data_IF_035961384326
#
_entry.id   IF_035961384326
#
_cell.length_a   1.000
_cell.length_b   1.000
_cell.length_c   1.000
_cell.angle_alpha   90.00
_cell.angle_beta   90.00
_cell.angle_gamma   90.00
#
_symmetry.space_group_name_H-M   'P 1'
#
loop_
_entity.id
_entity.type
_entity.pdbx_description
1 polymer ?
#
# COMPACT_ATOMS: atom_id res chain seq x y z
N UNK A 1 12.11 6.79 -11.27
CA UNK A 1 13.46 7.04 -10.33
C UNK A 1 14.37 6.57 -11.11
N UNK A 2 15.43 7.53 -10.53
CA UNK A 2 17.17 7.40 -11.49
C UNK A 2 17.92 7.07 -9.64
N UNK A 3 18.19 6.22 -9.41
CA UNK A 3 19.34 5.70 -8.44
C UNK A 3 20.58 4.80 -8.75
N UNK A 4 21.66 4.83 -7.76
CA UNK A 4 22.98 4.74 -8.26
C UNK A 4 24.13 5.55 -7.99
N UNK A 5 25.37 5.10 -8.46
CA UNK A 5 26.42 6.07 -8.15
C UNK A 5 25.81 7.60 -8.97
N UNK A 6 26.46 8.60 -8.45
CA UNK A 6 26.22 10.09 -8.87
C UNK A 6 26.67 10.60 -9.92
N UNK A 7 28.22 10.69 -10.67
CA UNK A 7 29.02 10.84 -11.70
C UNK A 7 27.92 11.08 -12.73
N UNK A 8 27.09 10.13 -13.22
CA UNK A 8 26.51 10.08 -14.06
C UNK A 8 24.69 10.21 -13.85
N UNK A 9 24.41 10.31 -13.42
CA UNK A 9 22.98 10.21 -12.95
C UNK A 9 22.27 11.77 -13.78
N UNK A 10 22.62 12.98 -13.53
CA UNK A 10 22.46 14.03 -14.42
C UNK A 10 21.98 13.60 -15.62
N UNK A 11 23.23 12.84 -16.71
CA UNK A 11 23.34 12.57 -18.01
C UNK A 11 22.19 11.38 -18.06
N UNK A 12 21.93 10.33 -16.99
CA UNK A 12 21.10 9.48 -17.58
C UNK A 12 19.70 10.47 -16.82
N UNK A 13 19.42 10.75 -16.48
CA UNK A 13 17.88 11.44 -16.08
C UNK A 13 17.68 12.51 -17.56
N UNK A 14 18.77 13.27 -17.91
CA UNK A 14 18.42 13.67 -19.24
C UNK A 14 18.19 13.38 -20.17
N UNK A 15 18.55 11.73 -20.86
CA UNK A 15 18.10 11.11 -21.72
C UNK A 15 16.94 10.17 -21.50
N UNK A 16 16.39 10.29 -20.23
CA UNK A 16 15.41 9.80 -20.02
C UNK A 16 14.04 11.14 -20.05
N UNK A 17 14.33 11.74 -19.82
CA UNK A 17 13.39 13.18 -19.54
C UNK A 17 13.47 13.66 -21.53
N UNK A 18 14.57 13.17 -22.63
CA UNK A 18 14.21 13.19 -23.64
C UNK A 18 13.50 12.22 -24.18
N UNK A 19 13.74 11.10 -23.85
CA UNK A 19 13.06 9.49 -24.59
C UNK A 19 10.87 10.04 -24.18
N UNK A 20 11.12 10.70 -23.06
CA UNK A 20 9.84 10.66 -22.33
C UNK A 20 9.08 11.86 -23.16
N UNK A 21 9.80 13.06 -23.78
CA UNK A 21 8.90 13.68 -24.17
C UNK A 21 8.93 13.52 -25.62
N UNK A 22 9.50 13.11 -26.24
CA UNK A 22 9.63 12.50 -27.66
C UNK A 22 9.81 11.20 -28.31
N UNK A 23 9.18 9.87 -27.33
CA UNK A 23 9.36 8.54 -27.73
C UNK A 23 9.44 7.73 -28.96
N UNK A 24 9.57 7.25 -29.21
CA UNK A 24 10.25 6.21 -30.29
C UNK A 24 9.24 5.66 -30.14
N UNK A 25 7.86 5.02 -30.57
CA UNK A 25 6.68 3.96 -30.15
C UNK A 25 7.07 2.84 -31.50
N UNK A 26 8.23 2.38 -31.71
CA UNK A 26 7.92 1.52 -32.56
C UNK A 26 6.67 0.06 -32.11
N UNK A 27 5.87 -0.13 -33.65
CA UNK A 27 4.61 -0.55 -33.52
C UNK A 27 4.88 -2.40 -32.62
N UNK A 28 5.73 -2.87 -32.81
CA UNK A 28 6.12 -4.05 -32.49
C UNK A 28 6.67 -4.14 -31.30
N UNK A 29 7.62 -3.20 -30.73
CA UNK A 29 7.81 -3.50 -29.57
C UNK A 29 6.19 -3.01 -28.60
N UNK A 30 5.76 -1.95 -29.27
CA UNK A 30 4.24 -1.76 -28.40
C UNK A 30 3.50 -3.09 -28.66
N UNK A 31 2.99 -4.02 -29.83
CA UNK A 31 2.12 -4.99 -29.58
C UNK A 31 2.51 -5.98 -28.47
N UNK A 32 4.43 -6.04 -28.04
CA UNK A 32 4.93 -7.39 -27.42
C UNK A 32 4.71 -6.91 -26.04
N UNK A 33 4.88 -5.44 -25.76
CA UNK A 33 4.99 -4.84 -24.34
C UNK A 33 3.04 -5.33 -23.96
N UNK A 34 2.24 -4.55 -24.56
CA UNK A 34 0.84 -5.11 -24.36
C UNK A 34 0.31 -6.52 -24.30
N UNK A 35 0.88 -7.29 -25.07
CA UNK A 35 0.95 -8.90 -25.02
C UNK A 35 1.23 -9.38 -23.69
N UNK A 36 2.65 -8.43 -22.93
CA UNK A 36 2.89 -8.82 -22.33
C UNK A 36 2.06 -8.86 -20.62
N UNK A 37 1.52 -7.12 -20.77
CA UNK A 37 0.68 -6.92 -19.47
C UNK A 37 -0.65 -7.52 -19.82
N UNK A 38 -1.18 -8.07 -21.10
CA UNK A 38 -2.24 -8.93 -21.15
C UNK A 38 -2.24 -10.56 -20.02
N UNK A 39 -1.01 -10.67 -20.25
CA UNK A 39 -0.84 -11.84 -19.59
C UNK A 39 -0.77 -11.77 -18.10
N UNK A 40 0.04 -10.89 -17.70
CA UNK A 40 0.20 -10.24 -16.17
C UNK A 40 -0.99 -10.14 -15.92
N UNK A 41 -2.28 -9.49 -16.40
CA UNK A 41 -3.15 -9.08 -15.76
C UNK A 41 -4.14 -10.29 -15.46
N UNK A 42 -3.96 -11.54 -16.95
CA UNK A 42 -4.67 -12.72 -16.76
C UNK A 42 -4.20 -13.75 -16.01
N UNK A 43 -2.79 -13.42 -15.46
CA UNK A 43 -2.18 -14.60 -14.62
C UNK A 43 -2.50 -14.09 -12.89
N UNK A 44 -3.46 -12.40 -12.87
CA UNK A 44 -3.46 -12.07 -11.82
C UNK A 44 -4.52 -13.20 -11.52
N UNK A 45 -5.13 -13.54 -11.99
CA UNK A 45 -6.50 -14.10 -11.82
C UNK A 45 -6.48 -16.26 -11.32
N UNK A 46 -5.15 -16.11 -11.63
CA UNK A 46 -4.36 -17.37 -11.13
C UNK A 46 -3.34 -17.60 -9.89
N UNK A 47 -3.47 -16.05 -9.46
CA UNK A 47 -3.47 -16.41 -7.86
C UNK A 47 -3.97 -17.18 -7.01
N UNK A 48 -3.02 -17.77 -5.70
CA UNK A 48 -3.89 -18.00 -4.89
C UNK A 48 -4.72 -17.09 -4.26
N UNK A 49 -6.02 -17.89 -3.81
CA UNK A 49 -7.62 -17.44 -3.23
C UNK A 49 -6.82 -16.07 -2.62
N UNK A 50 -6.07 -16.41 -1.70
CA UNK A 50 -6.48 -15.41 -0.62
C UNK A 50 -5.30 -14.18 -1.02
N UNK A 51 -4.70 -14.23 -2.45
CA UNK A 51 -3.89 -13.18 -2.72
C UNK A 51 -5.11 -11.94 -3.39
N UNK A 52 -5.58 -12.71 -3.98
CA UNK A 52 -7.06 -11.89 -4.52
C UNK A 52 -7.89 -11.35 -3.69
N UNK A 53 -8.29 -12.13 -2.73
CA UNK A 53 -9.09 -11.40 -1.66
C UNK A 53 -8.64 -10.16 -0.75
N UNK A 54 -7.56 -10.51 -0.74
CA UNK A 54 -6.36 -9.51 -0.24
C UNK A 54 -6.16 -8.05 -1.21
N UNK A 55 -6.11 -8.39 -2.74
CA UNK A 55 -6.22 -7.30 -3.75
C UNK A 55 -7.36 -6.29 -3.97
N UNK A 56 -8.29 -7.38 -3.46
CA UNK A 56 -9.83 -7.16 -4.05
C UNK A 56 -10.36 -5.93 -2.86
N UNK A 57 -9.78 -5.39 -1.94
CA UNK A 57 -9.85 -4.72 -0.65
C UNK A 57 -9.07 -3.20 -1.00
N UNK A 58 -8.34 -3.50 -1.82
CA UNK A 58 -7.61 -1.93 -2.79
C UNK A 58 -8.59 -1.52 -3.94
N UNK A 59 -8.93 -2.59 -4.66
CA UNK A 59 -9.77 -2.51 -5.71
C UNK A 59 -10.94 -1.47 -5.30
N UNK A 60 -11.83 -2.32 -4.01
CA UNK A 60 -12.69 -1.76 -3.82
C UNK A 60 -12.55 -0.42 -3.10
N UNK A 61 -11.74 -0.04 -2.06
CA UNK A 61 -11.51 0.75 -1.14
C UNK A 61 -10.70 2.51 -1.69
N UNK A 62 -9.61 2.05 -3.02
CA UNK A 62 -9.31 2.82 -3.44
C UNK A 62 -10.22 4.20 -4.48
N UNK A 63 -9.36 5.25 -4.70
CA UNK A 63 -10.38 5.80 -6.10
C UNK A 63 -9.45 7.30 -6.43
N UNK A 64 -8.83 6.95 -7.58
CA UNK A 64 -9.14 6.25 -8.82
C UNK A 64 -8.91 5.01 -8.46
N UNK A 65 -9.25 4.41 -9.00
CA UNK A 65 -8.83 2.45 -9.62
C UNK A 65 -9.82 1.99 -10.58
N UNK A 66 -8.98 0.97 -10.90
CA UNK A 66 -9.79 0.12 -11.98
C UNK A 66 -9.39 -1.53 -12.03
N UNK A 67 -10.25 -2.57 -12.18
CA UNK A 67 -10.45 -3.57 -12.27
C UNK A 67 -9.60 -4.24 -13.19
N UNK A 68 -9.15 -5.18 -12.44
CA UNK A 68 -8.19 -6.19 -14.04
C UNK A 68 -9.30 -6.48 -15.56
N UNK A 69 -10.51 -6.65 -15.44
CA UNK A 69 -11.34 -6.32 -16.11
C UNK A 69 -11.52 -5.40 -17.12
N UNK A 70 -11.80 -4.34 -16.47
CA UNK A 70 -12.11 -3.08 -16.81
C UNK A 70 -10.52 -2.94 -17.77
N UNK A 71 -9.14 -2.78 -17.70
CA UNK A 71 -8.28 -2.72 -17.93
C UNK A 71 -7.78 -3.58 -18.91
N UNK A 72 -8.11 -5.16 -19.22
CA UNK A 72 -8.37 -6.08 -20.09
C UNK A 72 -8.77 -5.48 -21.15
N UNK A 73 -10.30 -5.26 -20.83
CA UNK A 73 -11.38 -4.69 -22.07
C UNK A 73 -10.65 -3.21 -22.51
N UNK A 74 -10.41 -2.17 -22.17
CA UNK A 74 -9.37 -1.32 -22.48
C UNK A 74 -8.33 -1.68 -23.31
N UNK A 75 -7.39 -2.57 -22.92
CA UNK A 75 -6.11 -3.11 -23.87
C UNK A 75 -6.45 -3.36 -25.20
N UNK A 76 -7.75 -4.38 -25.33
CA UNK A 76 -8.23 -4.79 -26.87
C UNK A 76 -7.89 -4.02 -27.67
N UNK A 77 -8.90 -2.72 -27.48
CA UNK A 77 -8.25 -1.41 -28.82
C UNK A 77 -7.37 -0.94 -28.63
N UNK A 78 -6.15 -0.74 -28.32
CA UNK A 78 -5.61 0.24 -27.44
C UNK A 78 -4.22 -0.29 -28.10
N UNK A 79 -3.87 0.83 -29.63
CA UNK A 79 -2.92 1.13 -30.35
C UNK A 79 -1.65 2.10 -29.98
N UNK A 80 -0.77 1.74 -31.12
CA UNK A 80 0.95 2.47 -30.44
C UNK A 80 0.43 3.71 -31.17
N UNK A 81 -0.47 4.10 -31.67
CA UNK A 81 -1.22 5.45 -31.89
C UNK A 81 -1.85 6.02 -30.72
N UNK A 82 -2.91 5.33 -30.66
CA UNK A 82 -3.49 5.43 -29.06
C UNK A 82 -2.34 6.37 -28.11
N UNK A 83 -1.33 5.36 -27.54
CA UNK A 83 -0.67 6.02 -27.07
C UNK A 83 0.45 6.96 -27.14
N UNK A 84 0.62 6.85 -28.85
CA UNK A 84 1.46 8.45 -29.31
C UNK A 84 0.80 9.80 -29.11
N UNK A 85 -0.74 9.40 -29.54
CA UNK A 85 -1.62 10.51 -28.88
C UNK A 85 -1.86 10.93 -27.34
N UNK A 86 -1.68 10.39 -26.69
CA UNK A 86 -2.34 9.99 -25.62
C UNK A 86 -0.95 10.66 -24.72
N UNK A 87 0.33 10.82 -24.87
CA UNK A 87 1.66 11.50 -24.33
C UNK A 87 1.55 12.87 -23.80
N UNK A 88 1.26 13.73 -25.23
CA UNK A 88 1.46 15.06 -25.35
C UNK A 88 -0.01 15.52 -24.58
N UNK A 89 -0.88 14.79 -24.49
CA UNK A 89 -2.47 14.98 -23.19
C UNK A 89 -1.89 14.95 -22.08
N UNK A 90 -0.98 14.02 -21.44
CA UNK A 90 -0.40 13.46 -20.18
C UNK A 90 0.27 14.41 -19.98
N UNK A 91 1.25 15.00 -20.72
CA UNK A 91 1.98 15.84 -20.10
C UNK A 91 1.37 17.59 -20.61
N UNK A 92 0.28 17.73 -21.21
CA UNK A 92 -0.25 19.00 -20.85
C UNK A 92 -0.86 19.69 -19.54
N UNK A 93 -0.43 18.77 -18.44
CA UNK A 93 -0.94 19.20 -17.48
C UNK A 93 -0.49 18.31 -16.17
N UNK A 94 0.79 18.70 -15.52
CA UNK A 94 1.57 18.30 -14.72
C UNK A 94 1.79 19.01 -13.77
N UNK A 95 1.83 18.37 -12.45
CA UNK A 95 2.47 18.82 -11.22
C UNK A 95 3.93 17.89 -11.21
N UNK A 96 4.88 18.58 -10.61
CA UNK A 96 6.41 17.74 -10.61
C UNK A 96 7.09 18.18 -9.41
N UNK A 97 6.77 17.24 -8.40
CA UNK A 97 7.46 16.90 -7.02
C UNK A 97 8.36 15.94 -7.11
N UNK A 98 9.78 15.99 -6.39
CA UNK A 98 10.95 15.59 -6.63
C UNK A 98 11.76 15.32 -5.51
N UNK A 99 12.32 14.65 -5.35
CA UNK A 99 13.17 14.14 -3.98
C UNK A 99 14.61 13.76 -4.73
N UNK A 100 15.55 14.66 -4.06
CA UNK A 100 17.02 14.42 -4.38
C UNK A 100 17.70 13.99 -3.19
N UNK A 101 18.19 12.60 -2.86
CA UNK A 101 18.83 12.29 -1.36
C UNK A 101 19.85 11.33 -1.62
N UNK A 102 21.03 11.72 -1.23
CA UNK A 102 22.53 10.91 -1.11
C UNK A 102 23.65 11.61 -1.44
N UNK A 103 24.45 11.30 -1.94
CA UNK A 103 26.04 12.12 -2.51
C UNK A 103 25.22 13.19 -3.54
N UNK A 104 24.58 13.97 -3.10
CA UNK A 104 24.10 15.25 -3.57
C UNK A 104 24.31 16.58 -2.53
N UNK A 105 24.91 17.37 -3.63
CA UNK A 105 24.70 18.86 -2.93
C UNK A 105 23.39 19.54 -3.39
N UNK A 106 23.28 20.83 -2.39
CA UNK A 106 22.10 21.35 -2.75
C UNK A 106 22.10 22.28 -4.41
N UNK A 107 23.30 22.69 -4.71
CA UNK A 107 23.13 23.28 -6.05
C UNK A 107 22.99 22.38 -7.07
N UNK A 108 23.53 21.09 -6.54
CA UNK A 108 23.00 19.76 -7.73
C UNK A 108 21.94 19.26 -7.53
N UNK A 109 21.10 20.08 -6.59
CA UNK A 109 19.74 19.23 -6.68
C UNK A 109 18.80 20.19 -7.21
N UNK A 110 19.30 21.38 -7.28
CA UNK A 110 18.70 22.60 -7.82
C UNK A 110 18.74 22.43 -8.90
N UNK A 111 19.98 22.57 -9.84
CA UNK A 111 20.35 21.91 -11.02
C UNK A 111 19.34 20.62 -11.55
N UNK A 112 19.48 19.75 -10.96
CA UNK A 112 18.44 18.14 -11.35
C UNK A 112 17.21 19.10 -11.41
N UNK A 113 16.51 19.43 -10.21
CA UNK A 113 15.01 20.10 -10.41
C UNK A 113 14.74 21.22 -11.39
N UNK A 114 15.98 22.49 -11.97
CA UNK A 114 15.66 22.66 -13.34
C UNK A 114 15.78 21.80 -14.02
N UNK A 115 16.43 20.81 -14.48
CA UNK A 115 16.17 20.00 -16.06
C UNK A 115 14.79 19.17 -16.12
N UNK A 116 14.22 19.09 -14.42
CA UNK A 116 12.94 18.31 -14.81
C UNK A 116 11.76 19.35 -14.96
N UNK A 117 11.87 20.92 -14.59
CA UNK A 117 11.19 22.09 -14.74
C UNK A 117 11.58 22.39 -16.65
N UNK A 118 12.82 22.62 -17.06
CA UNK A 118 12.48 23.00 -18.36
C UNK A 118 12.41 21.57 -19.39
N UNK A 119 12.04 20.09 -18.94
CA UNK A 119 11.71 19.07 -19.96
C UNK A 119 10.42 19.20 -19.95
N UNK A 120 9.94 19.43 -18.60
CA UNK A 120 8.40 18.58 -18.51
C UNK A 120 7.49 19.94 -17.95
N UNK A 121 7.69 20.86 -17.63
CA UNK A 121 6.84 22.13 -17.69
C UNK A 121 6.87 22.87 -18.54
N UNK A 122 7.95 23.21 -18.94
CA UNK A 122 8.01 24.57 -20.28
C UNK A 122 6.60 25.03 -21.28
N UNK A 123 5.84 23.96 -21.64
CA UNK A 123 4.86 23.87 -22.31
C UNK A 123 3.69 22.96 -21.48
N UNK A 124 3.84 22.96 -20.29
CA UNK A 124 2.69 21.98 -19.40
C UNK A 124 1.95 23.41 -18.63
N UNK A 125 0.66 23.47 -18.56
CA UNK A 125 -0.15 23.76 -17.29
C UNK A 125 0.01 22.78 -16.36
N UNK A 126 1.04 24.05 -15.49
CA UNK A 126 1.15 23.60 -13.94
C UNK A 126 -0.38 23.57 -13.14
N UNK A 127 -0.47 21.98 -12.95
CA UNK A 127 -1.89 21.79 -12.05
C UNK A 127 -1.83 20.73 -10.78
N UNK A 128 -2.39 20.85 -9.81
CA UNK A 128 -2.53 20.08 -8.38
C UNK A 128 -2.33 18.85 -8.82
N UNK A 129 -2.13 17.66 -8.97
CA UNK A 129 -3.28 16.23 -9.78
C UNK A 129 -3.34 15.67 -7.90
N UNK A 130 -4.75 15.93 -7.81
CA UNK A 130 -5.88 15.38 -6.76
C UNK A 130 -4.75 13.70 -6.45
N UNK A 131 -4.63 13.39 -4.72
CA UNK A 131 -4.17 11.91 -4.52
C UNK A 131 -5.78 11.09 -4.26
N UNK A 132 -4.91 9.46 -4.52
CA UNK A 132 -5.79 8.80 -4.20
C UNK A 132 -6.68 9.13 -2.89
N UNK A 133 -7.88 8.76 -3.20
CA UNK A 133 -8.89 8.61 -2.02
C UNK A 133 -9.26 7.41 -1.30
N UNK A 134 -9.46 7.17 0.04
CA UNK A 134 -9.73 5.75 0.58
C UNK A 134 -11.56 6.32 0.73
N UNK A 135 -12.21 5.45 0.73
CA UNK A 135 -13.67 5.31 0.98
C UNK A 135 -13.61 5.14 2.25
N UNK A 136 -14.09 6.06 3.30
CA UNK A 136 -14.90 5.44 4.44
C UNK A 136 -15.97 4.79 5.01
N UNK A 137 -15.70 3.48 5.25
CA UNK A 137 -16.65 2.71 5.77
C UNK A 137 -17.65 3.14 6.93
N UNK A 138 -19.00 2.49 6.80
CA UNK A 138 -19.95 3.38 7.77
C UNK A 138 -19.75 2.75 9.08
N UNK A 139 -19.48 3.25 10.28
CA UNK A 139 -19.43 1.95 11.54
C UNK A 139 -20.63 1.06 11.87
N UNK A 140 -19.95 0.17 12.01
CA UNK A 140 -21.18 -1.16 12.36
C UNK A 140 -21.82 -1.31 11.57
N UNK A 141 -21.31 -1.44 10.22
CA UNK A 141 -22.33 -1.99 9.09
C UNK A 141 -21.04 -2.91 7.91
N UNK A 142 -21.86 -4.30 8.23
CA UNK A 142 -20.83 -5.33 7.51
C UNK A 142 -20.91 -5.01 5.55
N UNK A 143 -19.98 -5.02 4.91
CA UNK A 143 -20.06 -4.97 3.69
C UNK A 143 -19.53 -6.31 2.84
N UNK A 144 -19.86 -7.09 2.41
CA UNK A 144 -19.45 -8.45 1.71
C UNK A 144 -19.48 -8.33 0.36
N UNK A 145 -18.08 -9.21 -0.13
CA UNK A 145 -18.35 -8.91 -1.79
C UNK A 145 -17.23 -10.55 -2.03
N UNK A 146 -18.25 -11.19 -2.84
CA UNK A 146 -17.99 -12.89 -2.85
C UNK A 146 -16.77 -12.48 -4.35
N UNK A 147 -15.82 -13.46 -4.30
CA UNK A 147 -15.22 -13.53 -5.70
C UNK A 147 -15.51 -15.30 -6.31
N UNK A 148 -15.83 -15.11 -7.41
CA UNK A 148 -15.66 -16.67 -7.94
C UNK A 148 -14.70 -16.99 -7.88
N UNK A 149 -13.83 -17.11 -7.55
CA UNK A 149 -12.75 -17.79 -8.04
C UNK A 149 -12.24 -19.31 -8.08
N UNK A 150 -11.56 -19.65 -9.61
CA UNK A 150 -11.98 -21.44 -10.00
C UNK A 150 -10.52 -22.07 -9.27
N UNK A 151 -10.44 -22.25 -8.01
CA UNK A 151 -9.52 -22.98 -6.96
C UNK A 151 -10.30 -24.05 -6.25
N UNK A 152 -9.27 -25.17 -5.67
CA UNK A 152 -9.91 -26.14 -4.87
C UNK A 152 -10.27 -25.71 -3.32
N UNK A 153 -9.11 -24.57 -2.73
CA UNK A 153 -9.28 -24.30 -1.84
C UNK A 153 -10.06 -22.32 -1.36
N UNK A 154 -10.51 -22.71 -0.54
CA UNK A 154 -11.33 -21.66 -0.07
C UNK A 154 -10.55 -20.02 0.21
N UNK A 155 -11.17 -19.08 0.82
CA UNK A 155 -9.91 -17.76 1.45
C UNK A 155 -11.09 -16.54 1.81
N UNK A 156 -10.79 -16.08 2.85
CA UNK A 156 -11.12 -15.44 3.44
C UNK A 156 -10.43 -13.91 3.67
N UNK A 157 -10.64 -12.71 3.51
CA UNK A 157 -10.02 -11.40 3.79
C UNK A 157 -11.13 -10.46 4.42
N UNK A 158 -11.05 -10.49 5.77
CA UNK A 158 -11.51 -9.92 6.79
C UNK A 158 -10.78 -8.41 7.06
N UNK A 159 -11.22 -7.11 6.78
CA UNK A 159 -10.61 -5.86 6.71
C UNK A 159 -11.57 -5.38 7.84
N UNK A 160 -10.61 -4.61 8.72
CA UNK A 160 -11.35 -4.09 9.75
C UNK A 160 -10.57 -2.34 9.49
N UNK A 161 -11.29 -1.23 8.98
CA UNK A 161 -10.59 -0.08 8.65
C UNK A 161 -11.09 0.91 9.99
N UNK A 162 -9.88 1.37 10.55
CA UNK A 162 -9.82 2.90 11.24
C UNK A 162 -10.58 3.92 11.58
N UNK A 163 -10.86 4.35 12.01
CA UNK A 163 -12.02 5.53 12.42
C UNK A 163 -11.68 6.54 11.80
N UNK A 164 -10.25 7.06 11.15
CA UNK A 164 -9.57 7.98 10.66
C UNK A 164 -8.12 7.62 10.71
N UNK A 165 -7.35 8.79 9.88
CA UNK A 165 -6.09 8.93 10.11
C UNK A 165 -5.04 9.29 11.11
N UNK A 166 -5.54 9.69 12.33
CA UNK A 166 -5.01 10.39 13.49
C UNK A 166 -3.71 9.65 14.06
N UNK A 167 -2.90 10.00 14.52
CA UNK A 167 -1.50 9.21 15.41
C UNK A 167 -2.43 8.01 16.44
N UNK A 168 -3.28 8.47 17.08
CA UNK A 168 -3.66 7.79 17.85
C UNK A 168 -4.55 6.29 17.39
N UNK A 169 -5.07 6.68 16.32
CA UNK A 169 -5.49 5.34 15.43
C UNK A 169 -5.00 4.69 15.07
N UNK A 170 -3.60 5.32 14.41
CA UNK A 170 -2.90 4.39 14.13
C UNK A 170 -1.43 3.57 14.80
N UNK A 171 -1.83 4.11 16.24
CA UNK A 171 -0.72 3.51 16.76
C UNK A 171 -1.81 2.59 17.87
N UNK A 172 -2.91 2.61 17.78
CA UNK A 172 -3.78 1.68 18.48
C UNK A 172 -3.49 0.42 17.67
N UNK A 173 -4.22 0.76 16.39
CA UNK A 173 -4.10 -0.15 15.32
C UNK A 173 -3.43 -0.94 15.14
N UNK A 174 -1.43 -0.74 15.06
CA UNK A 174 -0.49 -0.86 15.40
C UNK A 174 -0.28 -1.58 16.49
N UNK A 175 -0.53 -1.68 18.09
CA UNK A 175 -0.76 -2.25 19.19
C UNK A 175 -1.24 -3.27 18.96
N UNK A 176 -2.65 -2.78 18.30
CA UNK A 176 -3.22 -4.53 17.92
C UNK A 176 -3.17 -5.64 16.96
N UNK A 177 -2.57 -5.06 16.36
CA UNK A 177 -1.77 -6.27 14.80
C UNK A 177 -0.37 -6.86 15.80
N UNK A 178 0.58 -6.38 16.90
CA UNK A 178 1.25 -7.05 17.51
C UNK A 178 0.98 -8.14 18.28
N UNK A 179 -0.65 -7.20 19.05
CA UNK A 179 -1.13 -8.29 20.00
C UNK A 179 -1.72 -9.33 19.68
N UNK A 180 -2.67 -9.27 18.30
CA UNK A 180 -3.30 -10.60 17.17
C UNK A 180 -2.28 -11.26 16.53
N UNK A 181 -1.34 -10.81 16.33
CA UNK A 181 -0.67 -11.41 14.73
C UNK A 181 -0.40 -13.04 15.64
N UNK A 182 0.34 -13.23 16.59
CA UNK A 182 0.49 -14.79 17.05
C UNK A 182 -0.17 -15.36 17.42
N UNK A 183 -1.11 -14.57 18.31
CA UNK A 183 -2.77 -15.94 18.67
C UNK A 183 -3.46 -15.89 17.54
N UNK A 184 -3.71 -15.07 16.40
CA UNK A 184 -4.43 -15.53 15.00
C UNK A 184 -3.85 -17.09 14.48
N UNK A 185 -1.97 -16.81 13.98
CA UNK A 185 -1.52 -17.74 13.78
C UNK A 185 -1.78 -19.73 14.40
N UNK A 186 -1.61 -19.04 15.80
CA UNK A 186 -1.93 -20.62 16.85
C UNK A 186 -2.89 -20.63 16.72
N UNK A 187 -4.23 -20.28 17.03
CA UNK A 187 -5.69 -20.26 17.15
C UNK A 187 -5.87 -21.17 15.57
N UNK A 188 -5.85 -20.19 14.29
CA UNK A 188 -6.06 -20.98 13.27
C UNK A 188 -5.51 -21.93 12.58
N UNK A 189 -4.30 -21.80 12.75
CA UNK A 189 -3.41 -22.57 12.40
C UNK A 189 -2.49 -24.13 12.59
N UNK A 190 -2.43 -23.75 14.13
CA UNK A 190 -2.19 -25.15 15.01
C UNK A 190 -3.25 -25.57 15.11
N UNK A 191 -4.24 -25.10 16.65
CA UNK A 191 -5.04 -25.75 16.97
C UNK A 191 -5.93 -26.10 15.78
N UNK A 192 -6.82 -25.30 14.95
CA UNK A 192 -7.91 -26.23 14.41
C UNK A 192 -7.59 -26.32 12.88
N UNK A 193 -6.11 -26.10 12.55
CA UNK A 193 -5.75 -26.54 11.16
C UNK A 193 -6.59 -26.36 10.05
N UNK A 194 -6.87 -25.16 9.88
CA UNK A 194 -7.50 -24.68 8.76
C UNK A 194 -6.98 -24.57 7.62
N UNK A 195 -5.90 -24.04 7.74
CA UNK A 195 -5.27 -23.58 6.09
C UNK A 195 -4.26 -23.34 6.70
N UNK A 196 -3.09 -23.45 5.29
CA UNK A 196 -1.55 -23.07 5.44
C UNK A 196 -1.27 -21.73 5.25
N UNK A 197 -1.86 -21.09 4.84
CA UNK A 197 -2.36 -19.31 4.60
C UNK A 197 -3.12 -18.97 6.00
N UNK A 198 -2.32 -18.51 7.06
CA UNK A 198 -3.38 -17.85 8.15
C UNK A 198 -2.70 -16.63 8.57
N UNK A 199 -2.81 -15.78 8.66
CA UNK A 199 -2.30 -14.61 8.89
C UNK A 199 -3.29 -13.27 9.39
N UNK A 200 -2.50 -12.42 10.88
CA UNK A 200 -3.20 -11.62 10.93
C UNK A 200 -2.08 -10.33 10.69
N UNK A 201 -2.27 -8.82 10.04
CA UNK A 201 -1.81 -7.76 10.33
C UNK A 201 -2.31 -6.27 10.02
N UNK A 202 -1.37 -5.55 10.52
CA UNK A 202 -1.73 -4.14 10.10
C UNK A 202 -1.94 -4.09 8.34
N UNK A 203 -3.03 -3.64 7.95
CA UNK A 203 -3.17 -3.81 6.19
C UNK A 203 -3.64 -1.70 5.90
N UNK A 204 -2.89 -1.13 6.65
CA UNK A 204 -3.19 0.92 6.32
C UNK A 204 -3.22 0.97 4.79
N UNK A 205 -4.56 1.40 4.53
CA UNK A 205 -4.50 2.15 3.10
C UNK A 205 -4.34 3.80 3.08
N UNK A 206 -3.39 4.01 2.40
CA UNK A 206 -3.10 5.34 2.49
C UNK A 206 -2.27 6.03 4.19
N UNK A 207 -3.25 6.72 4.74
CA UNK A 207 -3.02 6.85 6.30
C UNK A 207 -3.96 6.90 6.96
N UNK A 208 -5.07 5.51 6.81
CA UNK A 208 -6.10 5.08 7.11
C UNK A 208 -5.49 3.72 8.32
N UNK A 209 -5.32 3.37 9.17
CA UNK A 209 -4.68 2.40 9.64
C UNK A 209 -5.93 0.74 9.60
N UNK A 210 -5.62 0.22 9.49
CA UNK A 210 -6.96 -1.16 9.98
C UNK A 210 -5.94 -2.00 9.73
N UNK A 211 -6.52 -3.46 10.17
CA UNK A 211 -6.25 -4.61 10.75
C UNK A 211 -6.74 -5.74 9.54
N UNK A 212 -6.12 -6.56 9.19
CA UNK A 212 -6.56 -7.64 8.32
C UNK A 212 -6.66 -8.84 8.92
N UNK A 213 -7.40 -9.53 8.81
CA UNK A 213 -7.50 -11.19 9.23
C UNK A 213 -6.92 -12.21 7.53
N UNK A 214 -6.46 -13.13 7.63
CA UNK A 214 -6.34 -13.58 5.95
C UNK A 214 -6.34 -15.22 6.28
N UNK A 215 -7.11 -15.91 6.14
CA UNK A 215 -7.30 -16.94 5.70
C UNK A 215 -7.56 -17.40 4.72
N UNK A 216 -6.70 -18.92 4.34
CA UNK A 216 -6.78 -19.93 3.12
C UNK A 216 -7.33 -21.45 3.59
N UNK A 217 -7.81 -22.18 3.10
CA UNK A 217 -8.52 -23.23 3.59
C UNK A 217 -8.99 -23.99 2.45
N UNK A 218 -8.45 -25.50 2.97
CA UNK A 218 -8.25 -26.56 1.40
C UNK A 218 -9.82 -27.48 1.82
N UNK A 219 -10.88 -26.99 3.06
CA UNK A 219 -11.43 -27.93 3.84
C UNK A 219 -12.84 -27.08 4.41
N UNK A 220 -12.31 -25.95 4.68
CA UNK A 220 -13.57 -24.95 5.60
C UNK A 220 -14.16 -23.97 4.05
N UNK A 221 -14.95 -23.61 3.67
CA UNK A 221 -15.98 -22.78 3.17
C UNK A 221 -15.98 -21.84 4.23
N UNK A 222 -15.90 -19.81 3.09
CA UNK A 222 -15.96 -18.86 3.41
C UNK A 222 -16.72 -18.57 4.47
N UNK A 223 -18.00 -19.19 4.54
CA UNK A 223 -19.08 -19.06 5.92
C UNK A 223 -18.52 -19.35 7.08
N UNK A 224 -17.19 -20.83 7.12
CA UNK A 224 -17.36 -21.23 8.24
C UNK A 224 -15.84 -20.06 8.57
N UNK A 225 -15.09 -20.28 7.64
CA UNK A 225 -13.85 -19.30 7.87
C UNK A 225 -14.04 -18.19 8.73
N UNK A 226 -15.34 -17.58 8.21
CA UNK A 226 -15.66 -16.36 9.05
C UNK A 226 -16.12 -16.65 10.21
N UNK A 227 -17.11 -17.72 10.82
CA UNK A 227 -17.02 -18.19 11.98
C UNK A 227 -15.87 -18.48 12.75
N UNK A 228 -15.25 -18.82 12.73
CA UNK A 228 -13.80 -18.84 13.15
C UNK A 228 -13.07 -18.13 13.83
N UNK A 229 -13.04 -16.79 12.45
CA UNK A 229 -12.53 -15.38 12.34
C UNK A 229 -13.11 -14.55 13.71
N UNK A 230 -14.55 -14.69 13.48
CA UNK A 230 -15.39 -13.53 14.69
C UNK A 230 -15.29 -14.30 15.63
N UNK A 231 -15.27 -16.25 16.04
CA UNK A 231 -15.39 -16.42 17.20
C UNK A 231 -13.59 -15.97 18.17
N UNK A 232 -12.40 -16.13 17.00
CA UNK A 232 -11.41 -15.63 17.69
C UNK A 232 -11.64 -14.28 17.86
N UNK A 233 -12.01 -13.24 16.88
CA UNK A 233 -11.73 -11.88 17.86
C UNK A 233 -12.77 -11.38 18.95
N UNK A 234 -14.00 -12.19 19.10
CA UNK A 234 -14.99 -12.02 20.38
C UNK A 234 -14.27 -12.89 21.61
N UNK A 235 -12.71 -13.74 21.87
CA UNK A 235 -12.26 -14.53 22.65
C UNK A 235 -11.45 -13.61 22.89
N UNK A 236 -10.81 -13.05 21.43
CA UNK A 236 -9.65 -12.27 22.02
C UNK A 236 -9.69 -10.63 21.85
N UNK A 237 -11.25 -10.07 22.44
CA UNK A 237 -11.70 -8.94 22.66
C UNK A 237 -12.12 -8.88 24.19
N UNK A 238 -12.52 -10.06 25.09
CA UNK A 238 -12.67 -10.65 26.03
C UNK A 238 -11.13 -10.47 26.97
N UNK A 239 -10.30 -10.78 26.09
CA UNK A 239 -8.59 -10.78 27.26
C UNK A 239 -7.92 -9.54 26.96
N UNK A 240 -8.48 -8.96 25.81
CA UNK A 240 -7.86 -7.53 25.73
C UNK A 240 -7.87 -6.36 26.45
N UNK A 241 -9.73 -6.68 27.05
CA UNK A 241 -10.14 -5.91 28.09
C UNK A 241 -10.13 -6.93 29.75
N UNK A 242 -8.88 -7.38 29.40
CA UNK A 242 -8.15 -8.03 30.90
C UNK A 242 -6.79 -7.72 30.64
N UNK A 243 -6.43 -7.22 29.53
CA UNK A 243 -4.80 -7.06 29.88
C UNK A 243 -4.28 -6.06 30.54
N UNK A 244 -3.55 -6.35 31.60
CA UNK A 244 -2.08 -5.53 32.06
C UNK A 244 -1.49 -4.29 31.89
N UNK A 245 -0.86 -3.42 32.59
CA UNK A 245 0.12 -2.50 32.15
C UNK A 245 1.10 -3.29 31.42
N UNK A 246 1.35 -4.02 32.12
CA UNK A 246 3.02 -4.95 31.84
C UNK A 246 2.48 -5.10 30.16
N UNK A 247 1.54 -5.62 29.99
CA UNK A 247 1.19 -6.57 28.78
C UNK A 247 1.36 -5.16 27.76
N UNK A 248 0.56 -4.33 27.86
CA UNK A 248 0.55 -2.73 27.35
C UNK A 248 2.32 -2.21 27.08
N UNK A 249 3.01 -2.76 27.99
CA UNK A 249 4.28 -1.93 27.99
C UNK A 249 5.33 -3.02 26.80
N UNK A 250 4.74 -4.14 26.96
CA UNK A 250 5.93 -5.03 26.45
C UNK A 250 5.05 -4.83 24.82
N UNK A 251 4.15 -4.66 24.46
CA UNK A 251 3.66 -4.64 23.26
C UNK A 251 3.90 -2.96 22.73
N UNK A 252 3.77 -1.70 23.62
CA UNK A 252 4.37 -0.82 23.26
C UNK A 252 6.13 -0.82 22.78
N UNK A 253 6.77 -1.76 23.73
CA UNK A 253 8.29 -1.90 23.51
C UNK A 253 8.14 -2.64 21.99
N UNK A 254 7.85 -3.93 21.32
CA UNK A 254 7.56 -4.00 20.32
C UNK A 254 7.48 -3.03 19.43
N UNK A 255 6.34 -2.42 19.10
CA UNK A 255 5.61 -1.25 18.36
C UNK A 255 7.07 -0.62 18.05
N UNK A 256 7.33 0.15 18.86
CA UNK A 256 8.47 1.10 19.06
C UNK A 256 9.64 0.22 18.47
N UNK A 257 10.52 -0.48 19.04
CA UNK A 257 11.41 -1.35 18.29
C UNK A 257 11.09 -1.15 16.56
N UNK A 258 9.73 -1.99 15.92
CA UNK A 258 9.41 -1.70 14.84
C UNK A 258 9.40 -0.41 13.81
N UNK A 259 8.25 0.41 14.55
CA UNK A 259 8.97 1.64 13.84
C UNK A 259 10.40 2.49 14.46
N UNK A 260 11.33 2.35 15.37
CA UNK A 260 12.51 3.15 15.24
C UNK A 260 13.89 2.17 14.26
N UNK A 261 13.15 1.42 13.75
CA UNK A 261 13.97 0.35 13.33
C UNK A 261 15.06 1.59 12.03
N UNK A 262 16.55 1.14 12.22
CA UNK A 262 17.35 2.31 11.32
C UNK A 262 16.55 1.39 10.08
N UNK A 263 16.90 2.55 8.82
CA UNK A 263 17.00 2.47 7.49
C UNK A 263 18.28 1.78 7.22
N UNK A 264 18.46 0.47 6.61
CA UNK A 264 19.71 0.02 6.17
C UNK A 264 20.47 0.17 5.21
N UNK A 265 19.22 0.87 3.55
CA UNK A 265 20.54 1.47 2.79
C UNK A 265 20.01 2.96 2.22
N UNK A 266 20.82 3.60 1.92
CA UNK A 266 19.87 4.97 1.45
C UNK A 266 18.96 4.90 0.78
N UNK A 267 18.73 3.75 0.24
CA UNK A 267 17.20 3.58 -0.78
C UNK A 267 15.92 3.51 0.30
N UNK A 268 16.27 2.79 1.57
CA UNK A 268 15.20 2.88 2.77
C UNK A 268 14.67 4.30 3.04
N UNK A 269 15.85 5.19 3.32
CA UNK A 269 15.62 6.45 3.47
C UNK A 269 15.00 6.96 2.73
N UNK A 270 15.52 7.06 1.81
CA UNK A 270 14.79 7.92 0.28
C UNK A 270 13.80 7.44 0.65
N UNK A 271 12.99 6.26 0.19
CA UNK A 271 11.83 5.49 0.37
C UNK A 271 10.65 6.10 1.58
N UNK A 272 11.33 6.38 2.73
CA UNK A 272 10.25 6.72 4.06
C UNK A 272 10.97 8.43 3.53
N UNK A 273 11.15 9.05 3.17
CA UNK A 273 11.06 10.43 3.27
C UNK A 273 10.46 10.51 1.51
N UNK A 274 10.00 9.94 0.68
CA UNK A 274 9.68 10.01 -0.21
C UNK A 274 7.31 9.57 0.23
N UNK A 275 7.23 9.04 1.02
CA UNK A 275 6.47 8.36 1.77
C UNK A 275 5.84 10.15 2.51
N UNK A 276 6.80 10.28 3.31
CA UNK A 276 6.31 11.90 3.87
C UNK A 276 6.04 13.17 3.06
N UNK A 277 6.35 13.11 1.96
CA UNK A 277 5.68 14.04 0.93
C UNK A 277 4.53 13.67 0.18
N UNK A 278 4.51 12.49 0.37
CA UNK A 278 2.97 11.89 -0.25
C UNK A 278 2.24 11.81 0.72
N UNK A 279 2.54 12.11 1.64
CA UNK A 279 1.62 12.31 3.23
C UNK A 279 1.28 14.14 3.41
N UNK A 280 1.72 14.91 2.30
CA UNK A 280 2.24 16.35 2.59
C UNK A 280 2.77 16.81 3.98
N UNK A 281 3.75 15.63 4.35
CA UNK A 281 4.42 15.80 5.64
C UNK A 281 5.49 16.80 5.77
N UNK A 282 5.60 17.65 5.42
CA UNK A 282 6.97 18.59 5.27
C UNK A 282 8.13 18.51 6.74
N UNK A 283 7.58 18.44 7.86
CA UNK A 283 8.21 17.85 8.82
C UNK A 283 9.10 16.62 8.74
N UNK A 284 8.62 15.94 8.21
CA UNK A 284 9.44 14.37 7.91
C UNK A 284 9.51 13.74 9.26
N UNK A 285 8.52 13.98 10.04
CA UNK A 285 8.71 13.54 11.10
C UNK A 285 7.41 12.77 12.15
N UNK A 286 6.52 11.80 11.12
CA UNK A 286 5.89 11.39 10.94
C UNK A 286 6.07 10.02 12.02
N UNK A 287 7.33 9.15 11.70
CA UNK A 287 7.78 8.19 12.48
C UNK A 287 8.04 8.97 14.09
N UNK A 288 8.51 9.98 14.23
CA UNK A 288 8.87 10.49 15.84
C UNK A 288 7.34 11.54 16.49
N UNK A 289 6.77 10.99 15.65
CA UNK A 289 5.18 11.40 16.11
C UNK A 289 3.97 10.53 16.67
N UNK A 290 4.64 9.27 15.51
CA UNK A 290 3.86 7.72 16.38
C UNK A 290 4.69 7.22 17.20
N UNK A 291 6.31 7.34 17.54
CA UNK A 291 6.99 6.67 18.40
C UNK A 291 6.80 7.58 19.76
N UNK A 292 5.98 9.06 19.74
CA UNK A 292 5.60 9.72 20.83
C UNK A 292 4.71 9.57 21.13
N UNK A 293 3.50 9.63 20.46
CA UNK A 293 2.45 8.73 20.54
C UNK A 293 2.10 7.16 21.17
N UNK A 294 2.90 6.41 20.93
CA UNK A 294 2.82 4.89 21.30
C UNK A 294 3.63 4.95 22.88
N UNK A 295 4.49 5.85 23.30
CA UNK A 295 4.79 6.20 24.81
C UNK A 295 3.34 6.56 25.77
N UNK A 296 2.66 7.40 24.66
CA UNK A 296 1.43 7.79 26.06
C UNK A 296 0.36 7.68 25.86
N UNK A 297 -0.28 6.61 25.20
CA UNK A 297 -1.45 5.60 25.05
C UNK A 297 -1.56 4.72 26.29
N UNK A 298 -2.59 5.29 27.22
CA UNK A 298 -2.73 4.40 28.32
C UNK A 298 -3.68 3.20 27.82
N UNK A 299 -3.66 2.36 29.04
CA UNK A 299 -4.63 0.82 28.99
C UNK A 299 -5.88 1.48 28.79
N UNK A 300 -6.83 2.45 29.30
CA UNK A 300 -7.67 2.26 29.26
C UNK A 300 -7.71 2.44 27.99
N UNK A 301 -7.63 3.61 26.30
CA UNK A 301 -7.15 3.98 25.71
C UNK A 301 -7.31 2.97 24.42
N UNK A 302 -6.54 1.85 24.77
CA UNK A 302 -6.34 0.67 24.45
C UNK A 302 -7.37 -0.43 24.41
N UNK A 303 -7.82 -0.59 25.90
CA UNK A 303 -8.94 -1.27 25.67
C UNK A 303 -10.58 -1.34 25.25
N UNK A 304 -10.42 0.52 25.41
CA UNK A 304 -12.07 0.66 25.03
C UNK A 304 -12.21 0.70 23.04
#
# INVERSE_FOLDING_TARGET
RVSGYDEKQALLLQQVLNALRAPDIDPAVFARIKDEERRDLLSARENAPYRQTYSEISDLLLTPQWSDEDLLAALTDLTADSLQAFIPMLMARMEVVSLAYGNVTADEARALGQLLTDNLLQSAQISRVERGRLLKLEPGRDYIRELAIEHQDSALTLYIQGPDKSVTSRVLFGLLAEDLESPFFEKLRTEEKLGYIVFASAMPLLDVPALAFIVQSPSASPTELQAHVDAFIAAQSERIAQLSEEDLARLKASLLSRLMTQDQTLQDRAERYWVEIDRENTAFDTREQLAQAVQTISLEQFVS
#
